data_IF_797198909756
#
_entry.id   IF_797198909756
#
_cell.length_a   1.000
_cell.length_b   1.000
_cell.length_c   1.000
_cell.angle_alpha   90.00
_cell.angle_beta   90.00
_cell.angle_gamma   90.00
#
_symmetry.space_group_name_H-M   'P 1'
#
loop_
_entity.id
_entity.type
_entity.pdbx_description
1 polymer ?
#
# COMPACT_ATOMS: atom_id res chain seq x y z
N UNK A 1 -22.44 -7.95 -3.72
CA UNK A 1 -21.36 -8.72 -2.65
C UNK A 1 -21.16 -7.97 -1.80
N UNK A 2 -20.36 -8.27 -0.60
CA UNK A 2 -19.84 -7.16 0.08
C UNK A 2 -18.50 -6.84 0.07
N UNK A 3 -18.14 -5.80 -0.80
CA UNK A 3 -16.50 -5.40 -1.00
C UNK A 3 -15.69 -5.67 -0.16
N UNK A 4 -14.13 -6.20 -0.66
CA UNK A 4 -13.44 -6.27 0.58
C UNK A 4 -11.83 -5.30 0.55
N UNK A 5 -10.99 -4.78 1.10
CA UNK A 5 -10.26 -3.88 0.85
C UNK A 5 -9.07 -5.07 1.62
N UNK A 6 -8.00 -5.55 1.28
CA UNK A 6 -6.76 -5.68 1.54
C UNK A 6 -6.07 -5.04 1.65
N UNK A 7 -5.71 -4.48 3.49
CA UNK A 7 -4.42 -3.16 3.59
C UNK A 7 -3.26 -3.73 3.85
N UNK A 8 -2.27 -4.43 2.89
CA UNK A 8 -0.81 -4.74 3.38
C UNK A 8 -0.06 -3.31 3.80
N UNK A 9 0.51 -3.75 4.93
CA UNK A 9 1.78 -2.77 5.51
C UNK A 9 1.22 -1.87 6.71
N UNK A 10 -0.11 -2.54 7.42
CA UNK A 10 -0.73 -1.54 8.11
C UNK A 10 0.41 -0.78 9.48
N UNK A 11 -0.05 0.24 9.39
CA UNK A 11 0.26 1.13 10.87
C UNK A 11 -0.51 2.29 10.92
N UNK A 12 0.13 2.97 11.99
CA UNK A 12 -1.01 3.65 12.50
C UNK A 12 -1.21 5.03 11.49
N UNK A 13 -0.73 5.49 10.43
CA UNK A 13 -0.76 6.36 9.45
C UNK A 13 -1.18 6.32 8.51
N UNK A 14 -0.86 6.11 6.86
CA UNK A 14 -1.51 6.24 5.98
C UNK A 14 -2.82 4.91 5.86
N UNK A 15 -2.37 3.65 6.08
CA UNK A 15 -2.85 2.79 6.15
C UNK A 15 -3.70 2.47 6.98
N UNK A 16 -3.59 2.98 8.11
CA UNK A 16 -5.17 3.22 9.24
C UNK A 16 -5.86 4.46 8.30
N UNK A 17 -5.40 5.04 8.09
CA UNK A 17 -6.78 6.49 7.90
C UNK A 17 -7.60 5.69 6.47
N UNK A 18 -6.76 5.12 5.50
CA UNK A 18 -6.79 4.43 4.45
C UNK A 18 -8.19 3.42 4.68
N UNK A 19 -7.83 2.25 5.94
CA UNK A 19 -8.42 1.35 6.43
C UNK A 19 -10.07 2.14 7.06
N UNK A 20 -9.83 3.01 7.45
CA UNK A 20 -10.87 3.74 8.35
C UNK A 20 -11.59 4.02 7.43
N UNK A 21 -11.10 4.87 5.97
CA UNK A 21 -11.81 5.78 4.97
C UNK A 21 -12.83 4.32 4.14
N UNK A 22 -12.07 3.27 3.51
CA UNK A 22 -12.65 2.18 3.08
C UNK A 22 -14.04 1.52 4.05
N UNK A 23 -13.24 1.52 4.67
CA UNK A 23 -14.34 0.65 5.84
C UNK A 23 -15.68 1.55 6.11
N UNK A 24 -15.84 2.35 6.47
CA UNK A 24 -16.71 3.89 6.48
C UNK A 24 -17.44 3.67 5.52
N UNK A 25 -16.93 3.52 4.18
CA UNK A 25 -17.67 3.35 2.99
C UNK A 25 -17.98 1.63 2.63
N UNK A 26 -18.19 0.79 3.78
CA UNK A 26 -19.10 0.14 3.47
C UNK A 26 -18.00 -0.99 3.04
N UNK A 27 -16.71 -0.91 2.97
CA UNK A 27 -15.74 -2.20 2.72
C UNK A 27 -15.59 -3.09 4.04
N UNK A 28 -15.69 -4.10 3.96
CA UNK A 28 -14.99 -5.09 4.75
C UNK A 28 -13.10 -5.04 4.28
N UNK A 29 -13.04 -4.81 5.90
CA UNK A 29 -10.93 -4.52 5.95
C UNK A 29 -10.60 -5.91 6.79
N UNK A 30 -9.01 -5.62 5.47
CA UNK A 30 -8.19 -7.08 6.34
C UNK A 30 -6.84 -6.29 6.57
N UNK A 31 -7.15 -6.45 7.40
CA UNK A 31 -4.99 -5.34 8.08
C UNK A 31 -4.19 -6.17 8.28
N UNK A 32 -2.71 -6.13 7.34
CA UNK A 32 -2.29 -6.92 7.45
C UNK A 32 -0.85 -6.08 7.63
N UNK A 33 -0.31 -6.78 8.40
CA UNK A 33 0.88 -6.23 9.19
C UNK A 33 1.69 -7.50 9.99
N UNK A 34 2.99 -7.43 10.33
CA UNK A 34 3.42 -8.85 11.07
C UNK A 34 3.17 -8.76 12.58
N UNK A 35 2.89 -7.88 13.49
CA UNK A 35 2.70 -8.21 14.97
C UNK A 35 0.92 -8.25 14.82
N UNK A 36 0.37 -9.19 15.80
CA UNK A 36 -0.64 -9.63 15.84
C UNK A 36 -1.14 -8.69 17.14
N UNK A 37 -0.60 -8.53 18.05
CA UNK A 37 -1.35 -8.05 18.76
C UNK A 37 -1.28 -6.40 18.83
N UNK A 38 -0.88 -5.88 17.86
CA UNK A 38 -1.29 -4.25 16.98
C UNK A 38 -2.18 -4.73 15.84
N UNK A 39 -2.47 -5.70 15.65
CA UNK A 39 -3.70 -5.59 14.34
C UNK A 39 -4.53 -6.43 15.16
N UNK A 40 -4.81 -6.68 15.90
CA UNK A 40 -6.06 -6.86 16.68
C UNK A 40 -6.61 -6.02 17.59
N UNK A 41 -5.54 -4.84 18.53
CA UNK A 41 -6.21 -3.68 19.22
C UNK A 41 -6.61 -3.15 18.17
N UNK A 42 -6.25 -2.78 16.64
CA UNK A 42 -6.44 -1.70 15.52
C UNK A 42 -8.07 -2.36 15.27
N UNK A 43 -8.21 -3.79 14.73
CA UNK A 43 -9.64 -4.76 14.91
C UNK A 43 -10.12 -4.31 15.62
N UNK A 44 -10.10 -4.71 16.91
CA UNK A 44 -11.41 -3.82 18.32
C UNK A 44 -11.70 -2.65 17.98
N UNK A 45 -10.68 -1.57 17.62
CA UNK A 45 -10.83 -0.32 17.75
C UNK A 45 -12.37 -0.28 16.08
N UNK A 46 -11.55 -0.61 14.76
CA UNK A 46 -12.60 -0.45 13.97
C UNK A 46 -13.82 -1.14 14.01
N UNK A 47 -13.71 -2.31 14.75
CA UNK A 47 -15.06 -3.39 15.04
C UNK A 47 -16.28 -2.12 15.70
N UNK A 48 -15.30 -1.26 16.72
CA UNK A 48 -16.31 -1.09 17.49
C UNK A 48 -16.92 0.60 17.24
N UNK A 49 -16.43 1.24 15.68
CA UNK A 49 -16.53 1.60 14.48
C UNK A 49 -17.61 1.50 14.03
N UNK A 50 -18.30 -0.01 14.14
CA UNK A 50 -19.14 -0.58 13.32
C UNK A 50 -18.24 -1.37 11.91
N UNK A 51 -16.89 -1.27 11.72
CA UNK A 51 -16.53 -1.94 9.94
C UNK A 51 -16.62 -3.03 10.20
N UNK A 52 -16.43 -4.10 9.36
CA UNK A 52 -16.58 -5.27 9.13
C UNK A 52 -14.72 -5.80 9.56
N UNK A 53 -13.98 -5.77 9.90
CA UNK A 53 -12.57 -5.79 10.09
C UNK A 53 -12.05 -7.04 10.50
N UNK A 54 -10.71 -7.81 9.97
CA UNK A 54 -9.98 -8.50 10.96
C UNK A 54 -8.24 -8.81 10.49
N UNK A 55 -8.22 -9.08 11.65
CA UNK A 55 -6.17 -8.97 11.24
C UNK A 55 -5.97 -10.25 10.56
N UNK A 56 -4.71 -9.56 9.81
CA UNK A 56 -3.92 -11.32 9.43
C UNK A 56 -3.01 -10.52 9.40
N UNK A 57 -2.36 -11.46 10.69
CA UNK A 57 -0.76 -11.51 10.87
C UNK A 57 0.41 -12.34 9.79
N UNK A 58 1.17 -11.14 8.94
CA UNK A 58 1.76 -12.27 7.53
C UNK A 58 3.00 -10.82 7.60
N UNK A 59 4.45 -11.70 7.47
CA UNK A 59 5.74 -11.21 7.22
C UNK A 59 5.67 -10.46 5.64
N UNK A 60 5.55 -10.00 5.11
CA UNK A 60 4.92 -9.17 3.58
C UNK A 60 6.42 -9.50 3.01
N UNK A 61 7.42 -9.70 3.56
CA UNK A 61 8.41 -10.28 2.90
C UNK A 61 9.18 -11.71 1.96
N UNK A 62 8.04 -12.64 2.57
CA UNK A 62 7.98 -14.29 2.62
C UNK A 62 6.61 -13.86 1.18
N UNK A 63 7.52 -13.83 0.01
CA UNK A 63 6.48 -14.35 -1.16
C UNK A 63 5.60 -15.71 -0.58
N UNK A 64 5.78 -16.54 -0.04
CA UNK A 64 5.15 -17.83 0.19
C UNK A 64 4.28 -17.32 1.46
N UNK A 65 4.34 -16.51 2.60
CA UNK A 65 3.42 -16.05 2.90
C UNK A 65 2.12 -15.49 2.56
N UNK A 66 2.47 -14.99 1.40
CA UNK A 66 1.52 -14.17 1.09
C UNK A 66 0.42 -14.82 0.27
N UNK A 67 0.79 -15.89 -0.44
CA UNK A 67 -0.41 -17.06 -0.93
C UNK A 67 -1.02 -17.04 0.24
N UNK A 68 -0.67 -17.64 1.49
CA UNK A 68 -1.19 -18.05 2.71
C UNK A 68 -2.48 -16.71 3.16
N UNK A 69 -1.97 -16.15 3.11
CA UNK A 69 -2.52 -14.68 3.53
C UNK A 69 -3.77 -14.45 2.33
N UNK A 70 -3.78 -14.18 1.30
CA UNK A 70 -4.71 -14.27 0.07
C UNK A 70 -5.66 -15.08 0.35
N UNK A 71 -5.42 -16.54 0.56
CA UNK A 71 -6.39 -17.58 0.88
C UNK A 71 -7.12 -17.45 1.50
N UNK A 72 -6.82 -16.87 3.13
CA UNK A 72 -7.05 -16.39 4.55
C UNK A 72 -8.24 -15.54 4.36
N UNK A 73 -7.50 -14.61 3.77
CA UNK A 73 -8.66 -13.35 3.34
C UNK A 73 -10.05 -13.87 2.38
N UNK A 74 -9.94 -14.77 1.53
CA UNK A 74 -10.83 -15.21 0.78
C UNK A 74 -11.70 -16.09 1.80
N UNK A 75 -11.22 -17.23 2.31
CA UNK A 75 -11.70 -17.75 3.78
C UNK A 75 -12.65 -16.95 4.43
N UNK A 76 -12.32 -15.69 5.14
CA UNK A 76 -12.86 -15.21 5.90
C UNK A 76 -13.60 -13.98 5.17
N UNK A 77 -13.73 -13.25 3.97
CA UNK A 77 -14.39 -12.54 3.43
C UNK A 77 -15.21 -12.34 2.07
N UNK A 78 -14.63 -13.72 1.79
CA UNK A 78 -14.57 -13.60 -0.19
C UNK A 78 -13.76 -13.02 -1.03
N UNK A 79 -14.21 -12.51 -2.13
CA UNK A 79 -13.47 -12.19 -2.84
C UNK A 79 -12.94 -10.98 -2.62
N UNK A 80 -11.76 -10.58 -3.28
CA UNK A 80 -10.87 -9.71 -3.15
C UNK A 80 -11.62 -8.24 -4.20
N UNK A 81 -11.89 -7.38 -3.61
CA UNK A 81 -12.44 -5.87 -4.43
C UNK A 81 -10.94 -5.08 -4.68
N UNK A 82 -10.16 -4.69 -3.44
CA UNK A 82 -9.36 -3.62 -3.71
C UNK A 82 -8.08 -4.20 -2.83
N UNK A 83 -6.73 -4.16 -3.13
CA UNK A 83 -5.60 -4.41 -2.73
C UNK A 83 -4.82 -3.19 -2.44
N UNK A 84 -4.58 -2.65 -1.84
CA UNK A 84 -3.83 -1.70 -0.72
C UNK A 84 -2.65 -1.88 -0.69
N UNK A 85 -1.98 -1.20 -0.95
CA UNK A 85 -0.09 -1.92 -0.77
C UNK A 85 0.50 -0.63 0.10
N UNK A 86 0.93 -0.41 1.01
CA UNK A 86 1.88 0.58 1.98
C UNK A 86 3.23 0.05 2.33
N UNK A 87 3.15 -1.20 2.44
CA UNK A 87 4.35 -1.71 2.99
C UNK A 87 5.61 -1.55 2.00
N UNK A 88 6.80 -0.92 2.89
CA UNK A 88 7.81 -0.82 2.57
C UNK A 88 9.06 -0.47 3.94
N UNK A 89 9.82 -0.35 3.77
CA UNK A 89 11.46 -0.52 4.78
C UNK A 89 12.31 0.75 4.20
N UNK A 90 13.02 0.60 5.86
CA UNK A 90 13.88 2.31 5.55
C UNK A 90 15.81 1.44 5.67
N UNK A 91 15.95 0.70 4.56
CA UNK A 91 17.58 0.44 4.17
C UNK A 91 18.35 0.59 3.26
N UNK A 92 19.18 0.28 3.20
CA UNK A 92 19.81 0.51 1.96
C UNK A 92 20.05 2.03 2.14
N UNK A 93 20.58 2.91 2.92
CA UNK A 93 20.35 4.41 3.14
C UNK A 93 21.60 5.23 2.15
N UNK A 94 22.70 4.40 2.34
CA UNK A 94 24.06 5.06 1.74
C UNK A 94 24.47 3.63 0.61
N UNK A 95 24.19 4.00 -0.51
CA UNK A 95 24.75 2.92 -1.38
C UNK A 95 25.91 2.28 -1.88
N UNK A 96 26.64 3.71 -1.45
CA UNK A 96 28.21 3.81 -1.41
C UNK A 96 29.05 2.95 -0.48
N UNK A 97 28.01 2.12 0.75
CA UNK A 97 28.78 1.56 1.63
C UNK A 97 27.65 0.65 2.31
N UNK A 98 26.43 0.58 2.18
CA UNK A 98 25.44 -0.52 2.42
C UNK A 98 25.59 -1.93 1.36
N UNK A 99 25.49 -2.69 2.19
CA UNK A 99 25.56 -3.96 1.59
C UNK A 99 24.54 -4.14 0.22
N UNK A 100 24.44 -4.69 -0.81
CA UNK A 100 23.60 -4.94 -1.91
C UNK A 100 22.61 -5.88 -1.48
N UNK A 101 22.44 -6.67 -0.16
CA UNK A 101 21.32 -7.45 -0.03
C UNK A 101 20.21 -6.69 0.65
N UNK A 102 20.46 -5.33 0.97
CA UNK A 102 19.95 -4.21 1.53
C UNK A 102 19.00 -4.05 0.72
N UNK A 103 19.58 -3.27 -0.20
CA UNK A 103 19.05 -3.38 -1.56
C UNK A 103 17.68 -4.09 -1.91
N UNK A 104 18.32 -5.24 -1.74
CA UNK A 104 17.77 -6.52 -2.65
C UNK A 104 16.64 -6.82 -1.65
N UNK A 105 16.71 -6.71 -0.45
CA UNK A 105 15.27 -6.94 0.57
C UNK A 105 14.70 -5.87 0.47
N UNK A 106 14.57 -4.56 -0.02
CA UNK A 106 13.91 -3.17 -0.26
C UNK A 106 12.81 -3.78 -1.33
N UNK A 107 13.45 -4.18 -2.54
CA UNK A 107 13.64 -4.33 -3.93
C UNK A 107 12.30 -6.06 -3.61
N UNK A 108 12.76 -6.81 -2.63
CA UNK A 108 11.71 -7.84 -2.73
C UNK A 108 10.49 -7.78 -2.21
N UNK A 109 10.24 -6.55 -0.78
CA UNK A 109 9.36 -6.34 -0.19
C UNK A 109 8.85 -5.29 -1.35
N UNK A 110 9.13 -4.25 -1.66
CA UNK A 110 8.61 -3.05 -2.10
C UNK A 110 7.98 -3.25 -3.56
N UNK A 111 8.90 -4.35 -4.23
CA UNK A 111 8.53 -4.68 -5.76
C UNK A 111 7.96 -6.14 -5.85
N UNK A 112 8.65 -6.93 -5.68
CA UNK A 112 8.37 -8.37 -5.96
C UNK A 112 7.44 -9.21 -5.17
N UNK A 113 7.19 -8.82 -3.94
CA UNK A 113 6.06 -9.03 -3.00
C UNK A 113 4.54 -8.33 -3.14
N UNK A 114 4.57 -6.89 -4.13
CA UNK A 114 3.39 -6.45 -4.63
C UNK A 114 2.98 -7.09 -5.68
N UNK A 115 4.21 -7.41 -6.73
CA UNK A 115 3.93 -8.36 -7.92
C UNK A 115 3.05 -9.64 -7.35
N UNK A 116 3.70 -10.14 -6.41
CA UNK A 116 3.17 -11.41 -5.82
C UNK A 116 1.64 -11.26 -5.75
N UNK A 117 1.80 -10.35 -4.80
CA UNK A 117 0.22 -10.32 -4.07
C UNK A 117 -0.54 -10.10 -5.31
N UNK A 118 -0.17 -9.02 -6.28
CA UNK A 118 -1.47 -8.31 -7.72
C UNK A 118 -1.74 -10.38 -8.29
N UNK A 119 -0.70 -10.82 -8.32
CA UNK A 119 -0.71 -11.81 -9.46
C UNK A 119 -1.99 -12.70 -8.60
N UNK A 120 -1.54 -12.81 -7.15
CA UNK A 120 -2.28 -14.17 -6.66
C UNK A 120 -3.93 -13.47 -6.12
N UNK A 121 -4.01 -11.87 -6.23
CA UNK A 121 -5.66 -11.44 -6.50
C UNK A 121 -6.23 -11.20 -7.62
N UNK A 122 -5.59 -10.85 -8.63
CA UNK A 122 -5.99 -11.03 -10.14
C UNK A 122 -7.09 -12.05 -10.11
N UNK A 123 -7.28 -13.49 -10.14
CA UNK A 123 -8.29 -13.62 -10.28
C UNK A 123 -9.73 -13.34 -9.73
N UNK A 124 -9.93 -12.75 -8.48
CA UNK A 124 -11.13 -11.74 -7.64
C UNK A 124 -11.04 -10.67 -7.91
N UNK A 125 -10.17 -9.91 -8.51
CA UNK A 125 -10.08 -8.60 -9.11
C UNK A 125 -10.72 -8.56 -10.72
N UNK A 126 -10.39 -10.04 -11.70
CA UNK A 126 -11.21 -10.00 -13.41
C UNK A 126 -12.73 -9.88 -12.90
N UNK A 127 -13.17 -10.94 -11.27
CA UNK A 127 -14.05 -11.72 -11.62
C UNK A 127 -15.13 -10.77 -11.30
N UNK A 128 -14.24 -9.60 -10.19
CA UNK A 128 -15.42 -8.92 -8.83
C UNK A 128 -15.94 -7.75 -10.45
N UNK A 129 -17.22 -7.76 -9.72
CA UNK A 129 -18.08 -6.24 -10.47
C UNK A 129 -18.58 -5.49 -9.93
N UNK A 130 -17.60 -4.92 -8.48
CA UNK A 130 -17.72 -3.95 -7.39
C UNK A 130 -16.15 -3.01 -7.78
N UNK A 131 -16.00 -2.55 -8.67
CA UNK A 131 -14.96 -1.69 -9.00
C UNK A 131 -13.27 -2.03 -8.65
N UNK A 132 -12.89 -3.08 -9.09
CA UNK A 132 -11.39 -3.87 -8.70
C UNK A 132 -10.54 -2.91 -8.86
N UNK A 133 -9.61 -2.95 -7.67
CA UNK A 133 -8.27 -1.99 -8.02
C UNK A 133 -7.63 -2.40 -7.20
N UNK A 134 -5.79 -1.85 -7.60
CA UNK A 134 -4.52 -2.16 -6.75
C UNK A 134 -4.16 -0.38 -6.52
N UNK A 135 -4.12 -0.03 -5.15
CA UNK A 135 -3.96 1.21 -4.92
C UNK A 135 -2.60 1.21 -3.95
N UNK A 136 -1.80 1.98 -4.57
CA UNK A 136 -0.58 2.37 -4.09
C UNK A 136 0.25 3.16 -3.00
N UNK A 137 0.88 3.10 -2.28
CA UNK A 137 1.25 4.52 -1.38
C UNK A 137 2.58 4.52 -1.93
N UNK A 138 2.62 5.82 -2.73
CA UNK A 138 3.84 6.42 -3.56
C UNK A 138 5.06 6.97 -2.93
N UNK A 139 5.74 7.62 -3.51
CA UNK A 139 6.30 8.77 -2.28
C UNK A 139 7.29 9.34 -3.48
N UNK A 140 7.38 10.86 -3.09
CA UNK A 140 7.83 11.81 -3.41
C UNK A 140 9.83 11.12 -4.19
N UNK A 141 10.55 10.29 -3.30
CA UNK A 141 11.55 9.87 -3.75
C UNK A 141 11.49 9.29 -4.85
N UNK A 142 10.20 8.91 -5.64
CA UNK A 142 9.94 8.44 -6.96
C UNK A 142 10.05 9.16 -8.10
N UNK A 143 10.54 10.51 -8.17
CA UNK A 143 10.46 11.22 -9.22
C UNK A 143 11.89 11.44 -9.19
N UNK A 144 11.57 11.84 -10.70
CA UNK A 144 13.23 12.10 -11.24
C UNK A 144 13.56 13.98 -10.98
N UNK A 145 13.69 14.25 -10.42
CA UNK A 145 14.43 15.93 -9.97
C UNK A 145 15.71 15.95 -9.39
N UNK A 146 16.43 16.61 -9.66
CA UNK A 146 17.77 16.72 -9.46
C UNK A 146 17.89 17.13 -7.51
N UNK A 147 16.68 17.69 -7.23
CA UNK A 147 16.77 18.37 -5.87
C UNK A 147 15.63 17.25 -4.84
N UNK A 148 15.34 16.22 -5.29
CA UNK A 148 14.94 14.86 -4.41
C UNK A 148 15.95 14.02 -4.87
N UNK A 149 16.83 14.10 -5.74
CA UNK A 149 17.99 13.06 -5.71
C UNK A 149 18.83 13.35 -4.89
N UNK A 150 19.35 14.86 -4.74
CA UNK A 150 20.19 15.21 -3.81
C UNK A 150 19.41 15.07 -2.10
N UNK A 151 18.39 15.27 -1.97
CA UNK A 151 17.64 14.49 -0.68
C UNK A 151 17.73 13.08 -0.64
N UNK A 152 18.08 11.97 -1.38
CA UNK A 152 17.82 10.66 -1.50
C UNK A 152 19.44 10.30 -0.99
N UNK A 153 20.06 11.00 -1.62
CA UNK A 153 21.53 10.89 -1.49
C UNK A 153 21.95 11.32 0.09
N UNK A 154 21.39 11.78 1.32
CA UNK A 154 21.68 11.97 2.46
C UNK A 154 20.89 10.79 3.54
N UNK A 155 20.49 9.97 2.72
CA UNK A 155 20.67 8.74 3.48
C UNK A 155 19.27 7.82 3.09
N UNK A 156 18.40 7.83 1.58
CA UNK A 156 17.31 7.32 1.01
C UNK A 156 17.52 6.59 -0.50
N UNK A 157 18.65 6.34 -0.72
CA UNK A 157 19.14 5.99 -2.10
C UNK A 157 18.14 4.80 -2.30
N UNK A 158 18.03 3.92 -1.37
CA UNK A 158 17.18 2.46 -1.73
C UNK A 158 16.05 2.84 -1.52
N UNK A 159 15.43 3.36 -0.79
CA UNK A 159 13.82 4.19 -0.65
C UNK A 159 13.97 4.65 -1.86
N UNK A 160 14.13 5.41 -2.51
CA UNK A 160 14.49 5.96 -4.06
C UNK A 160 14.16 5.36 -4.98
N UNK A 161 15.07 4.63 -4.99
CA UNK A 161 15.13 3.56 -6.25
C UNK A 161 13.74 2.42 -6.06
N UNK A 162 13.46 1.80 -5.07
CA UNK A 162 12.62 1.21 -4.95
C UNK A 162 11.12 2.15 -4.91
N UNK A 163 10.65 3.06 -4.60
CA UNK A 163 9.32 3.87 -4.89
C UNK A 163 9.67 4.02 -6.27
N UNK A 164 11.05 4.58 -7.04
CA UNK A 164 11.02 4.72 -8.76
C UNK A 164 10.70 3.30 -9.18
N UNK A 165 10.98 2.29 -8.80
CA UNK A 165 10.33 0.78 -9.53
C UNK A 165 8.71 1.25 -9.11
N UNK A 166 8.48 0.99 -7.92
CA UNK A 166 7.04 0.61 -8.09
C UNK A 166 6.61 2.07 -8.46
N UNK A 167 6.70 3.55 -9.00
CA UNK A 167 6.20 4.13 -9.61
C UNK A 167 5.77 3.80 -10.89
N UNK A 168 7.02 3.22 -11.39
CA UNK A 168 6.76 2.50 -12.99
C UNK A 168 6.03 1.42 -13.34
N UNK A 169 5.97 0.66 -11.89
CA UNK A 169 5.11 -0.57 -11.79
C UNK A 169 3.50 -0.64 -12.23
N UNK A 170 3.54 0.78 -11.38
CA UNK A 170 1.99 1.23 -11.15
C UNK A 170 1.38 1.81 -13.05
N UNK A 171 1.94 2.48 -13.41
CA UNK A 171 1.90 2.46 -15.01
C UNK A 171 1.76 1.63 -15.76
N UNK A 172 2.63 0.69 -15.89
CA UNK A 172 2.66 -0.64 -16.87
C UNK A 172 1.75 -1.46 -16.53
N UNK A 173 1.20 -1.90 -15.04
CA UNK A 173 0.16 -2.54 -14.88
C UNK A 173 -1.47 -1.62 -14.87
N UNK A 174 -0.95 -0.39 -14.65
CA UNK A 174 -2.67 0.56 -14.93
C UNK A 174 -2.69 -0.21 -16.65
N UNK A 175 -1.63 -0.01 -17.69
CA UNK A 175 -1.74 -0.11 -18.87
C UNK A 175 -2.45 -1.11 -19.34
N UNK A 176 -1.91 -2.40 -18.45
CA UNK A 176 -2.10 -3.94 -18.86
C UNK A 176 -3.19 -4.43 -18.30
N UNK A 177 -3.65 -3.51 -17.26
CA UNK A 177 -5.11 -3.98 -16.65
C UNK A 177 -6.36 -3.48 -16.95
N UNK A 178 -5.86 -2.54 -17.59
CA UNK A 178 -7.00 -1.19 -17.64
C UNK A 178 -8.40 -1.68 -18.74
N UNK A 179 -7.92 -2.78 -19.70
CA UNK A 179 -8.93 -3.33 -20.48
C UNK A 179 -9.37 -4.95 -19.89
N UNK A 180 -9.21 -5.27 -18.58
CA UNK A 180 -9.16 -6.10 -18.12
C UNK A 180 -10.42 -5.90 -16.80
N UNK A 181 -10.67 -4.31 -16.93
CA UNK A 181 -11.50 -3.46 -15.89
C UNK A 181 -10.68 -3.67 -14.30
N UNK A 182 -9.55 -4.01 -14.34
CA UNK A 182 -8.87 -3.73 -13.06
C UNK A 182 -8.56 -2.47 -12.95
N UNK A 183 -8.94 -1.56 -12.16
CA UNK A 183 -8.10 -0.06 -11.77
C UNK A 183 -6.25 -0.01 -11.55
N UNK A 184 -5.25 0.41 -11.55
CA UNK A 184 -3.88 0.31 -11.36
C UNK A 184 -4.03 1.88 -10.67
N UNK A 185 -3.70 2.16 -9.51
CA UNK A 185 -3.03 3.64 -9.72
C UNK A 185 -2.49 4.00 -7.70
N UNK A 186 -1.65 5.31 -7.90
CA UNK A 186 -1.01 5.49 -6.80
C UNK A 186 -1.28 6.98 -6.47
N UNK A 187 -1.07 6.87 -5.20
CA UNK A 187 -0.90 8.68 -4.61
C UNK A 187 0.07 8.53 -3.81
N UNK A 188 1.19 9.26 -4.80
CA UNK A 188 2.25 9.89 -4.61
C UNK A 188 2.88 10.66 -3.28
N UNK A 189 3.05 10.82 -2.39
CA UNK A 189 2.96 11.58 -1.24
C UNK A 189 4.38 12.40 -0.98
N UNK A 190 4.19 13.90 -1.05
CA UNK A 190 5.32 14.51 -1.91
C UNK A 190 6.00 15.23 -0.11
N UNK A 191 5.70 14.63 1.24
CA UNK A 191 6.09 15.07 2.07
C UNK A 191 5.77 14.58 2.90
N UNK A 192 6.46 14.74 4.62
CA UNK A 192 5.82 14.16 5.90
C UNK A 192 4.13 14.09 6.11
N UNK A 193 3.75 12.67 6.59
CA UNK A 193 2.75 12.26 7.03
C UNK A 193 2.39 12.29 8.37
N UNK A 194 1.37 13.27 9.09
CA UNK A 194 1.02 13.06 10.90
C UNK A 194 0.82 11.78 11.11
N UNK A 195 1.05 11.49 11.95
CA UNK A 195 1.25 10.10 13.04
C UNK A 195 1.86 8.54 12.25
N UNK A 196 2.57 8.84 11.28
CA UNK A 196 3.72 7.39 10.78
C UNK A 196 5.24 7.89 11.67
N UNK A 197 5.70 6.92 11.64
CA UNK A 197 6.98 6.55 12.21
C UNK A 197 8.23 7.60 11.65
N UNK A 198 7.38 8.37 10.57
CA UNK A 198 8.67 9.41 10.24
C UNK A 198 8.03 10.85 10.97
N UNK A 199 6.92 11.10 11.46
CA UNK A 199 6.68 12.38 11.73
C UNK A 199 7.25 12.49 13.18
N UNK A 200 8.37 13.97 13.02
CA UNK A 200 9.22 14.19 14.54
C UNK A 200 8.11 15.26 15.19
N UNK A 201 6.91 15.97 14.73
CA UNK A 201 6.12 17.12 15.04
C UNK A 201 6.38 18.15 14.03
N UNK A 202 6.94 17.93 12.69
CA UNK A 202 6.77 19.05 11.68
C UNK A 202 6.67 18.19 10.04
N UNK A 203 5.42 17.25 10.55
CA UNK A 203 4.82 16.89 9.26
C UNK A 203 3.41 17.44 8.94
N UNK A 204 3.14 18.19 7.81
CA UNK A 204 1.97 18.98 7.51
C UNK A 204 0.73 18.04 6.66
N UNK A 205 1.09 17.08 5.87
CA UNK A 205 -0.49 16.47 5.26
C UNK A 205 -0.52 15.29 6.71
N UNK A 206 -2.13 15.44 6.50
CA UNK A 206 -2.98 14.99 7.36
C UNK A 206 -3.17 13.53 6.60
N UNK A 207 -3.41 12.47 7.25
CA UNK A 207 -3.39 11.07 7.12
C UNK A 207 -4.63 10.71 6.24
N UNK A 208 -5.50 11.20 6.59
CA UNK A 208 -6.79 11.25 6.40
C UNK A 208 -7.03 12.04 4.80
N UNK A 209 -6.31 13.13 5.08
CA UNK A 209 -6.29 13.57 3.13
C UNK A 209 -5.55 12.94 2.65
N UNK A 210 -4.69 11.62 2.78
CA UNK A 210 -3.66 10.99 1.86
C UNK A 210 -4.75 9.80 1.37
N UNK A 211 -6.02 9.39 2.55
CA UNK A 211 -6.97 8.43 2.23
C UNK A 211 -8.02 8.84 1.65
N UNK A 212 -8.53 10.18 1.64
CA UNK A 212 -9.75 11.01 0.91
C UNK A 212 -8.77 10.68 -0.73
N UNK A 213 -7.84 10.99 -0.91
CA UNK A 213 -6.93 10.96 -2.33
C UNK A 213 -7.16 9.89 -2.94
N UNK A 214 -6.95 8.95 -1.74
CA UNK A 214 -7.32 7.13 -2.25
C UNK A 214 -8.41 6.82 -2.91
N UNK A 215 -9.59 7.30 -2.04
CA UNK A 215 -11.02 7.27 -2.44
C UNK A 215 -11.07 7.73 -3.41
N UNK A 216 -10.67 9.26 -3.96
CA UNK A 216 -11.13 9.59 -5.05
C UNK A 216 -10.42 9.38 -6.65
N UNK A 217 -9.13 8.74 -6.46
CA UNK A 217 -9.07 7.93 -7.82
C UNK A 217 -9.30 6.62 -7.67
N UNK A 218 -10.27 6.47 -6.21
CA UNK A 218 -10.64 4.44 -6.79
C UNK A 218 -12.04 5.20 -7.15
N UNK A 219 -13.05 6.19 -7.31
CA UNK A 219 -13.94 6.46 -7.74
C UNK A 219 -13.82 7.36 -9.31
N UNK A 220 -13.30 7.65 -9.45
CA UNK A 220 -12.52 8.61 -10.48
C UNK A 220 -12.12 7.41 -11.73
N UNK A 221 -11.10 6.94 -11.29
CA UNK A 221 -10.51 5.29 -11.86
C UNK A 221 -9.83 6.23 -13.32
N UNK A 222 -9.39 7.72 -13.53
CA UNK A 222 -8.98 8.38 -14.58
C UNK A 222 -7.28 8.40 -14.51
N UNK A 223 -6.90 8.34 -13.98
CA UNK A 223 -5.40 8.54 -13.59
C UNK A 223 -4.50 7.37 -12.59
N UNK A 224 -3.06 6.69 -14.00
CA UNK A 224 -2.47 6.25 -12.65
C UNK A 224 -1.77 6.52 -11.47
N UNK A 225 -1.48 7.81 -11.47
CA UNK A 225 -0.36 9.12 -10.21
C UNK A 225 -1.12 9.98 -10.46
N UNK A 226 -1.82 10.53 -8.67
CA UNK A 226 -2.12 11.66 -8.70
C UNK A 226 -1.16 11.90 -7.25
N UNK A 227 -0.67 13.49 -7.08
CA UNK A 227 -0.09 13.61 -5.67
C UNK A 227 -0.39 14.29 -4.72
N UNK A 228 0.06 14.40 -3.57
CA UNK A 228 -0.64 14.72 -2.50
C UNK A 228 0.60 15.76 -1.44
N UNK A 229 0.47 16.97 -1.33
CA UNK A 229 1.78 17.67 -0.57
C UNK A 229 1.45 19.01 -0.76
#
# INVERSE_FOLDING_TARGET
MAKTIVVCGYGTGISHAVARKFGSEGFQVALVARTASKLDEAAKAFASSGIRVKAFPCDLSDSSAIASLIASVRSAFGEITVLHWNAYASAAGDLTRDEPSELRSLLDLGVISLVTAIQLALPDLRDSKESPAVLITGGGFALYNPQVDAMAAKGAMGLSIMKAAQHKLVGVMHQKLKAEGVYVGEVTVLGLVKGTSHDRGNATIEASAVADRFWEIYGSRSEPWVNIG
#
